data_IF_846931161895
#
_entry.id   IF_846931161895
#
_cell.length_a   1.000
_cell.length_b   1.000
_cell.length_c   1.000
_cell.angle_alpha   90.00
_cell.angle_beta   90.00
_cell.angle_gamma   90.00
#
_symmetry.space_group_name_H-M   'P 1'
#
loop_
_entity.id
_entity.type
_entity.pdbx_description
1 polymer ?
#
# COMPACT_ATOMS: atom_id res chain seq x y z
N UNK A 1 8.70 -5.42 18.66
CA UNK A 1 9.96 -5.77 19.18
C UNK A 1 10.66 -6.39 17.30
N UNK A 2 10.23 -6.72 16.65
CA UNK A 2 10.86 -7.60 15.20
C UNK A 2 11.15 -6.09 14.71
N UNK A 3 10.04 -5.25 14.51
CA UNK A 3 10.42 -3.67 13.99
C UNK A 3 11.77 -3.30 14.03
N UNK A 4 11.47 -2.92 15.83
CA UNK A 4 12.96 -2.17 16.15
C UNK A 4 14.23 -3.15 15.99
N UNK A 5 14.60 -4.29 16.32
CA UNK A 5 15.59 -5.22 15.96
C UNK A 5 16.08 -5.34 14.64
N UNK A 6 14.99 -5.51 13.70
CA UNK A 6 15.23 -5.03 12.24
C UNK A 6 15.76 -3.57 12.14
N UNK A 7 15.66 -2.72 12.49
CA UNK A 7 16.01 -0.92 11.96
C UNK A 7 17.33 -0.97 12.84
N UNK A 8 17.84 -1.67 13.93
CA UNK A 8 19.10 -1.88 14.45
C UNK A 8 20.04 -2.40 13.80
N UNK A 9 19.42 -3.23 13.39
CA UNK A 9 20.29 -4.14 11.75
C UNK A 9 20.69 -3.16 10.49
N UNK A 10 19.73 -1.79 9.77
CA UNK A 10 19.86 -1.37 9.08
C UNK A 10 19.10 -1.73 7.59
N UNK A 11 17.92 -2.93 8.40
CA UNK A 11 17.30 -3.33 7.59
C UNK A 11 16.00 -3.14 7.61
N UNK A 12 15.09 -2.80 6.99
CA UNK A 12 13.77 -2.32 6.95
C UNK A 12 12.91 -3.03 7.98
N UNK A 13 12.25 -2.48 8.63
CA UNK A 13 11.23 -2.82 9.94
C UNK A 13 10.71 -3.25 9.59
N UNK A 14 9.28 -2.46 8.94
CA UNK A 14 8.40 -2.31 7.97
C UNK A 14 7.93 -3.83 7.37
N UNK A 15 9.07 -4.38 6.67
CA UNK A 15 9.03 -5.47 5.66
C UNK A 15 9.48 -6.47 6.85
N UNK A 16 10.23 -6.24 7.56
CA UNK A 16 9.77 -7.51 9.00
C UNK A 16 8.82 -7.94 9.75
N UNK A 17 8.25 -6.71 9.64
CA UNK A 17 7.12 -6.88 10.39
C UNK A 17 6.10 -7.49 10.05
N UNK A 18 5.78 -7.25 8.13
CA UNK A 18 4.74 -8.09 7.54
C UNK A 18 5.22 -9.39 7.17
N UNK A 19 6.43 -10.06 7.06
CA UNK A 19 7.38 -10.89 7.39
C UNK A 19 6.47 -11.79 8.22
N UNK A 20 6.83 -11.59 9.93
CA UNK A 20 6.27 -12.04 10.83
C UNK A 20 4.99 -12.08 10.59
N UNK A 21 4.03 -10.84 10.32
CA UNK A 21 3.06 -11.40 9.98
C UNK A 21 2.07 -12.78 9.43
N UNK A 22 3.06 -12.53 7.77
CA UNK A 22 2.55 -13.88 6.99
C UNK A 22 2.73 -15.17 8.14
N UNK A 23 4.05 -14.96 8.53
CA UNK A 23 4.38 -16.54 9.38
C UNK A 23 3.34 -16.75 10.47
N UNK A 24 2.90 -16.10 10.89
CA UNK A 24 1.56 -15.80 12.18
C UNK A 24 0.66 -16.27 11.42
N UNK A 25 -0.04 -15.82 10.33
CA UNK A 25 -0.55 -16.73 9.77
C UNK A 25 -0.53 -17.76 9.09
N UNK A 26 0.42 -18.29 8.47
CA UNK A 26 0.59 -19.43 8.02
C UNK A 26 0.60 -20.61 9.03
N UNK A 27 1.80 -20.35 10.10
CA UNK A 27 2.06 -21.36 11.38
C UNK A 27 1.24 -21.39 12.04
N UNK A 28 1.26 -19.87 12.90
CA UNK A 28 0.46 -19.50 14.01
C UNK A 28 -1.35 -19.95 13.77
N UNK A 29 -1.79 -20.16 12.83
CA UNK A 29 -3.19 -20.49 13.37
C UNK A 29 -3.41 -21.62 13.28
N UNK A 30 -2.49 -22.84 13.35
CA UNK A 30 -2.50 -24.03 14.18
C UNK A 30 -2.03 -24.42 15.58
N UNK A 31 -1.80 -23.55 15.79
CA UNK A 31 -0.78 -23.38 17.33
C UNK A 31 -1.67 -22.36 18.50
N UNK A 32 -2.62 -21.54 17.91
CA UNK A 32 -3.76 -20.34 18.46
C UNK A 32 -4.96 -21.02 18.93
N UNK A 33 -5.70 -21.19 19.87
CA UNK A 33 -6.36 -21.51 20.45
C UNK A 33 -7.83 -20.95 19.97
N UNK A 34 -8.86 -21.48 19.79
CA UNK A 34 -10.00 -20.63 18.55
C UNK A 34 -10.27 -19.19 19.11
N UNK A 35 -10.70 -19.37 20.15
CA UNK A 35 -11.46 -18.44 21.62
C UNK A 35 -10.54 -16.96 21.57
N UNK A 36 -9.16 -16.93 21.18
CA UNK A 36 -7.89 -16.17 21.61
C UNK A 36 -7.73 -15.49 20.00
N UNK A 37 -8.45 -16.56 18.95
CA UNK A 37 -7.30 -16.13 17.59
C UNK A 37 -8.59 -14.89 16.99
N UNK A 38 -10.15 -14.63 17.06
CA UNK A 38 -10.99 -13.85 16.68
C UNK A 38 -10.69 -12.89 17.62
N UNK A 39 -10.70 -12.49 18.54
CA UNK A 39 -10.29 -11.73 19.55
C UNK A 39 -8.54 -10.85 18.99
N UNK A 40 -7.69 -11.77 18.85
CA UNK A 40 -6.48 -11.06 18.17
C UNK A 40 -6.66 -10.29 16.70
N UNK A 41 -7.37 -11.01 15.51
CA UNK A 41 -7.67 -10.68 14.59
C UNK A 41 -8.82 -9.04 13.98
N UNK A 42 -9.87 -9.41 15.49
CA UNK A 42 -10.69 -7.65 15.55
C UNK A 42 -9.64 -7.12 16.05
N UNK A 43 -9.08 -7.49 17.27
CA UNK A 43 -7.63 -6.32 17.66
C UNK A 43 -6.96 -5.22 16.51
N UNK A 44 -6.33 -5.91 15.67
CA UNK A 44 -5.79 -6.03 14.64
C UNK A 44 -6.25 -5.53 13.49
N UNK A 45 -7.51 -5.43 13.46
CA UNK A 45 -8.28 -4.98 12.09
C UNK A 45 -8.76 -3.62 12.49
N UNK A 46 -9.12 -3.49 14.08
CA UNK A 46 -9.17 -2.19 14.50
C UNK A 46 -8.41 -1.01 14.13
N UNK A 47 -6.68 -1.61 15.15
CA UNK A 47 -5.54 -0.88 14.77
C UNK A 47 -5.37 -0.34 13.20
N UNK A 48 -5.72 -1.18 12.40
CA UNK A 48 -5.28 -1.07 11.27
C UNK A 48 -6.35 0.32 10.42
N UNK A 49 -7.83 -0.18 10.67
CA UNK A 49 -9.20 1.04 10.88
C UNK A 49 -8.08 2.16 11.31
N UNK A 50 -8.06 2.65 12.57
CA UNK A 50 -7.56 3.72 13.38
C UNK A 50 -6.32 4.61 12.72
N UNK A 51 -5.35 3.36 12.49
CA UNK A 51 -4.33 4.28 11.58
C UNK A 51 -4.65 4.67 10.26
N UNK A 52 -5.14 4.23 9.51
CA UNK A 52 -5.99 4.69 8.31
C UNK A 52 -6.76 5.96 8.22
N UNK A 53 -7.34 5.69 9.59
CA UNK A 53 -7.94 6.89 9.83
C UNK A 53 -6.93 8.27 10.13
N UNK A 54 -6.39 7.81 10.52
CA UNK A 54 -5.21 9.32 11.80
C UNK A 54 -4.22 9.44 10.15
N UNK A 55 -4.04 8.82 9.06
CA UNK A 55 -2.60 8.83 8.45
C UNK A 55 -3.93 9.67 7.17
N UNK A 56 -5.05 9.62 6.72
CA UNK A 56 -5.95 10.30 5.81
C UNK A 56 -6.14 11.61 6.25
N UNK A 57 -6.33 11.42 7.77
CA UNK A 57 -6.78 12.84 8.10
C UNK A 57 -5.86 14.06 8.31
N UNK A 58 -4.37 13.21 8.30
CA UNK A 58 -3.26 14.32 8.14
C UNK A 58 -2.86 14.33 7.25
N UNK A 59 -3.02 13.43 6.11
CA UNK A 59 -2.72 13.91 4.27
C UNK A 59 -3.35 15.01 4.39
N UNK A 60 -4.63 14.45 4.10
CA UNK A 60 -5.47 15.87 4.23
C UNK A 60 -5.04 17.14 4.82
N UNK A 61 -4.86 17.33 6.07
CA UNK A 61 -4.52 18.96 6.56
C UNK A 61 -3.65 19.44 6.21
N UNK A 62 -2.33 18.35 6.08
CA UNK A 62 -1.12 18.82 5.37
C UNK A 62 -1.41 19.40 4.13
N UNK A 63 -1.87 18.43 3.10
CA UNK A 63 -2.21 19.15 2.14
C UNK A 63 -2.69 20.54 1.68
N UNK A 64 -4.15 20.52 2.73
CA UNK A 64 -5.06 22.05 2.87
C UNK A 64 -3.75 23.09 3.08
N UNK A 65 -3.12 22.73 4.36
CA UNK A 65 -2.22 24.22 5.09
C UNK A 65 -1.10 24.11 3.29
N UNK A 66 -0.92 22.59 2.89
CA UNK A 66 0.22 23.18 1.88
C UNK A 66 -0.63 24.24 0.87
N UNK A 67 -1.52 23.75 0.28
CA UNK A 67 -2.37 24.62 -1.03
C UNK A 67 -2.28 25.92 -0.38
N UNK A 68 -2.89 26.08 1.27
CA UNK A 68 -3.34 27.96 1.29
C UNK A 68 -1.67 28.92 1.58
N UNK A 69 -0.62 27.82 1.47
CA UNK A 69 0.58 28.92 2.59
C UNK A 69 1.31 28.64 1.74
N UNK A 70 1.66 27.83 0.64
CA UNK A 70 2.17 27.56 -0.72
C UNK A 70 2.40 28.26 -1.88
N UNK A 71 0.95 28.13 -2.11
CA UNK A 71 0.54 28.61 -3.59
C UNK A 71 -0.81 29.26 -3.83
N UNK A 72 -0.71 29.98 -3.22
CA UNK A 72 -1.60 31.03 -2.65
C UNK A 72 -2.95 30.72 -3.85
N UNK A 73 -3.46 31.24 -4.87
CA UNK A 73 -4.57 31.15 -5.62
C UNK A 73 -3.79 30.00 -6.59
N UNK A 74 -4.66 28.75 -6.45
CA UNK A 74 -4.50 27.71 -7.51
C UNK A 74 -4.86 28.30 -8.58
N UNK A 75 -3.60 28.26 -9.71
CA UNK A 75 -3.89 28.46 -10.89
C UNK A 75 -3.60 27.40 -11.10
N UNK A 76 -4.69 27.34 -12.58
CA UNK A 76 -5.33 26.68 -13.63
C UNK A 76 -3.81 25.25 -13.97
N UNK A 77 -2.39 26.17 -14.53
CA UNK A 77 -1.81 25.23 -14.12
C UNK A 77 -1.27 24.32 -13.39
N UNK A 78 -1.15 24.20 -12.02
CA UNK A 78 -0.96 23.30 -10.88
C UNK A 78 -2.17 22.15 -11.34
N UNK A 79 -3.08 22.22 -11.52
CA UNK A 79 -4.13 21.84 -11.57
C UNK A 79 -3.53 20.50 -13.11
N UNK A 80 -3.43 21.20 -14.09
CA UNK A 80 -2.74 20.93 -15.33
C UNK A 80 -1.37 19.62 -15.01
N UNK A 81 -0.46 20.29 -14.40
CA UNK A 81 0.46 19.55 -13.62
C UNK A 81 0.20 18.13 -13.14
N UNK A 82 -0.71 18.28 -11.89
CA UNK A 82 -1.68 17.01 -11.15
C UNK A 82 -2.14 16.19 -11.99
N UNK A 83 -2.71 16.57 -13.19
CA UNK A 83 -3.30 15.50 -14.43
C UNK A 83 -2.42 14.87 -14.71
N UNK A 84 -0.96 15.65 -15.01
CA UNK A 84 0.07 15.07 -15.94
C UNK A 84 1.12 14.48 -14.87
N UNK A 85 1.26 14.35 -13.91
CA UNK A 85 1.53 13.32 -13.28
C UNK A 85 1.48 12.82 -12.83
N UNK A 86 -0.64 12.62 -12.63
CA UNK A 86 -1.08 11.23 -12.40
C UNK A 86 -1.42 10.47 -13.61
N UNK A 87 -1.17 10.53 -15.01
CA UNK A 87 -0.75 10.20 -16.19
C UNK A 87 0.14 9.68 -16.46
N UNK A 88 1.06 10.58 -15.95
CA UNK A 88 2.58 9.62 -16.09
C UNK A 88 3.02 8.55 -14.94
N UNK A 89 2.57 8.81 -13.67
CA UNK A 89 2.52 7.61 -13.11
C UNK A 89 1.79 6.19 -13.22
N UNK A 90 0.80 6.73 -13.97
CA UNK A 90 -0.54 5.48 -14.12
C UNK A 90 0.56 4.71 -15.28
N UNK A 91 0.71 5.23 -16.22
CA UNK A 91 1.81 4.99 -17.57
C UNK A 91 3.04 3.94 -17.42
N UNK A 92 3.73 4.59 -15.73
CA UNK A 92 4.91 3.66 -15.48
C UNK A 92 4.28 2.47 -14.60
N UNK A 93 3.47 2.67 -14.12
CA UNK A 93 2.72 1.38 -13.12
C UNK A 93 2.06 0.28 -14.54
N UNK A 94 1.67 0.66 -15.73
CA UNK A 94 1.62 -0.17 -16.60
C UNK A 94 2.44 -0.86 -17.22
N UNK A 95 3.96 0.30 -17.55
CA UNK A 95 5.03 -0.48 -17.53
C UNK A 95 5.62 -1.05 -16.99
N UNK A 96 5.79 -1.06 -16.00
CA UNK A 96 6.01 -2.38 -15.11
C UNK A 96 5.38 -3.43 -14.79
N UNK A 97 4.44 -3.20 -14.58
CA UNK A 97 3.37 -4.97 -15.05
C UNK A 97 3.22 -5.36 -15.98
N UNK A 98 3.75 -5.14 -17.51
CA UNK A 98 3.64 -5.32 -19.08
C UNK A 98 5.42 -6.31 -18.44
N UNK A 99 6.68 -5.46 -18.32
CA UNK A 99 8.00 -5.83 -18.00
C UNK A 99 7.69 -6.68 -16.88
N UNK A 100 6.67 -7.22 -16.10
CA UNK A 100 6.59 -8.15 -15.05
C UNK A 100 5.87 -9.12 -15.73
N UNK A 101 5.37 -8.98 -16.60
CA UNK A 101 4.43 -9.89 -17.57
C UNK A 101 4.96 -11.15 -18.35
N UNK A 102 5.66 -11.39 -18.61
CA UNK A 102 6.45 -12.62 -18.71
C UNK A 102 6.89 -13.62 -17.86
N UNK A 103 7.02 -13.22 -16.87
CA UNK A 103 7.41 -13.79 -15.37
C UNK A 103 5.92 -14.40 -14.89
N UNK A 104 5.00 -13.67 -15.25
CA UNK A 104 3.38 -13.83 -14.69
C UNK A 104 3.17 -15.10 -15.49
N UNK A 105 3.34 -14.74 -16.40
CA UNK A 105 3.00 -15.90 -18.03
C UNK A 105 3.84 -17.03 -17.83
N UNK A 106 4.80 -17.31 -16.84
CA UNK A 106 5.69 -18.20 -16.64
C UNK A 106 5.60 -19.19 -15.68
N UNK A 107 4.26 -18.55 -14.82
CA UNK A 107 3.92 -19.33 -13.13
C UNK A 107 2.69 -20.14 -14.05
N UNK A 108 2.13 -20.41 -12.97
CA UNK A 108 1.22 -21.44 -12.61
C UNK A 108 -0.20 -20.88 -12.95
N UNK A 109 -0.41 -19.96 -13.14
CA UNK A 109 -1.51 -18.77 -13.36
C UNK A 109 -1.38 -18.11 -15.11
N UNK A 110 -1.37 -18.35 -16.23
CA UNK A 110 -1.42 -17.89 -17.08
C UNK A 110 -2.04 -16.34 -17.11
N UNK A 111 -1.56 -14.95 -17.19
CA UNK A 111 -2.69 -14.10 -16.98
C UNK A 111 -2.66 -13.57 -18.08
N UNK A 112 -4.37 -13.63 -18.67
CA UNK A 112 -4.74 -12.74 -20.02
C UNK A 112 -4.51 -11.01 -20.25
N UNK A 113 -4.39 -10.65 -21.21
CA UNK A 113 -4.48 -9.47 -21.28
C UNK A 113 -5.23 -8.60 -21.40
N UNK A 114 -6.63 -8.77 -20.52
CA UNK A 114 -7.70 -8.14 -19.72
C UNK A 114 -7.72 -8.27 -18.78
N UNK A 115 -6.83 -9.18 -17.89
CA UNK A 115 -6.77 -9.28 -16.72
C UNK A 115 -5.12 -8.14 -16.14
N UNK A 116 -4.44 -8.13 -17.05
CA UNK A 116 -3.56 -7.16 -16.91
C UNK A 116 -3.63 -5.61 -17.16
N UNK A 117 -4.82 -5.58 -18.30
CA UNK A 117 -5.27 -3.91 -18.02
C UNK A 117 -5.74 -3.90 -16.64
N UNK A 118 -6.95 -4.97 -16.32
CA UNK A 118 -7.84 -4.77 -15.27
C UNK A 118 -6.70 -4.54 -13.79
N UNK A 119 -5.90 -5.17 -13.77
CA UNK A 119 -4.21 -5.33 -12.91
C UNK A 119 -3.74 -3.50 -12.77
N UNK A 120 -3.71 -2.90 -14.35
CA UNK A 120 -2.94 -1.88 -14.12
C UNK A 120 -4.02 -0.80 -13.44
N UNK A 121 -5.59 -0.73 -13.99
CA UNK A 121 -6.14 0.17 -13.21
C UNK A 121 -6.60 0.07 -12.21
N UNK A 122 -7.00 -1.10 -11.33
CA UNK A 122 -7.11 -1.67 -10.26
C UNK A 122 -6.47 -1.02 -8.69
N UNK A 123 -5.10 -0.35 -9.19
CA UNK A 123 -4.70 0.09 -8.05
C UNK A 123 -5.30 1.36 -6.99
N UNK A 124 -6.04 1.62 -6.28
CA UNK A 124 -5.88 2.30 -5.15
C UNK A 124 -4.88 2.83 -4.89
N UNK A 125 -4.19 3.62 -4.95
CA UNK A 125 -2.86 5.17 -4.10
C UNK A 125 -3.89 4.80 -2.41
N UNK A 126 -3.54 3.61 -1.54
CA UNK A 126 -3.76 3.72 -0.54
C UNK A 126 -2.73 4.59 0.46
N UNK A 127 -3.09 4.67 1.75
CA UNK A 127 -2.30 5.00 2.90
C UNK A 127 -0.67 4.07 3.27
N UNK A 128 0.23 4.19 1.78
CA UNK A 128 1.31 3.39 2.44
C UNK A 128 2.72 4.04 1.96
#
# INVERSE_FOLDING_TARGET
>A
LTYIVAEWLGVSGGLAGVILGLIMSAVGSSYISPGSLKAKHIFMEQLGWTANTIVFMYSGLVAMIFAIHSLGALTGYDCLYSVILYLCLSALRTVGIVLLSPLLRSSAYPVSYTELALVSFSGLRGAV
#
